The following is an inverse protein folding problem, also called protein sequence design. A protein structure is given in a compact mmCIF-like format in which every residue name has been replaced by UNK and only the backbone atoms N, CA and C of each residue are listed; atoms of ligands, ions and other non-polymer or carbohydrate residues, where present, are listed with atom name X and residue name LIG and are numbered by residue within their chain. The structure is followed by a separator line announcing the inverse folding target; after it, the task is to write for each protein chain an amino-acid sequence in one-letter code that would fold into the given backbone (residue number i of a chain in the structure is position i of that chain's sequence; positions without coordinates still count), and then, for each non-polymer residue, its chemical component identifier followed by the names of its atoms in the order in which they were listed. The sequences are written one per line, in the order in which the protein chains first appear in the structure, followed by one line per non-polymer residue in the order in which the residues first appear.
data_IF_138310220789
#
_entry.id   IF_138310220789
#
_cell.length_a   1.000
_cell.length_b   1.000
_cell.length_c   1.000
_cell.angle_alpha   90.00
_cell.angle_beta   90.00
_cell.angle_gamma   90.00
#
_symmetry.space_group_name_H-M   'P 1'
#
loop_
_entity.id
_entity.type
_entity.pdbx_description
1 polymer ?
#
# COMPACT_ATOMS: atom_id res chain seq x y z
N UNK A 1 9.24 28.71 -31.92
CA UNK A 1 9.80 28.21 -30.74
C UNK A 1 8.89 27.27 -30.06
N UNK A 2 9.02 26.25 -30.68
CA UNK A 2 7.63 25.21 -30.64
C UNK A 2 7.94 23.29 -30.63
N UNK A 3 8.77 23.25 -29.64
CA UNK A 3 9.66 21.74 -29.88
C UNK A 3 9.17 21.64 -27.96
N UNK A 4 9.19 22.50 -27.00
CA UNK A 4 9.08 22.16 -25.67
C UNK A 4 7.56 21.73 -25.14
N UNK A 5 6.23 21.97 -26.06
CA UNK A 5 5.51 21.92 -25.36
C UNK A 5 4.88 20.75 -25.76
N UNK A 6 5.24 19.89 -26.23
CA UNK A 6 4.65 18.47 -27.22
C UNK A 6 5.61 17.44 -26.07
N UNK A 7 6.62 17.53 -25.22
CA UNK A 7 7.26 16.75 -24.62
C UNK A 7 6.43 16.50 -23.43
N UNK A 8 6.48 17.66 -22.74
CA UNK A 8 5.89 17.57 -21.13
C UNK A 8 4.23 16.59 -21.46
N UNK A 9 3.49 17.30 -22.33
CA UNK A 9 1.88 16.40 -22.36
C UNK A 9 2.49 14.70 -22.78
N UNK A 10 3.09 14.35 -23.30
CA UNK A 10 3.34 12.96 -23.48
C UNK A 10 4.17 12.11 -22.61
N UNK A 11 4.90 12.99 -21.86
CA UNK A 11 5.73 12.33 -20.21
C UNK A 11 4.48 12.27 -19.71
N UNK A 12 4.03 13.37 -19.22
CA UNK A 12 2.49 13.09 -18.17
C UNK A 12 2.14 12.04 -18.20
N UNK A 13 1.50 11.54 -19.35
CA UNK A 13 0.38 10.44 -20.18
C UNK A 13 1.38 8.91 -20.00
N UNK A 14 2.50 9.41 -20.21
CA UNK A 14 3.45 8.16 -20.21
C UNK A 14 3.80 7.58 -18.97
N UNK A 15 4.01 8.56 -17.90
CA UNK A 15 3.71 8.66 -16.19
C UNK A 15 2.81 7.57 -16.02
N UNK A 16 1.62 8.28 -16.55
CA UNK A 16 0.07 7.81 -15.80
C UNK A 16 0.42 6.85 -16.39
N UNK A 17 0.41 5.92 -17.67
CA UNK A 17 0.24 4.64 -17.97
C UNK A 17 1.20 3.43 -17.18
N UNK A 18 2.46 4.33 -16.98
CA UNK A 18 3.56 3.40 -15.99
C UNK A 18 2.87 3.37 -14.71
N UNK A 19 2.15 4.59 -14.11
CA UNK A 19 2.03 4.13 -12.74
C UNK A 19 0.70 2.80 -12.58
N UNK A 20 -0.50 3.69 -13.83
CA UNK A 20 -1.34 2.23 -13.79
C UNK A 20 -1.14 0.58 -14.31
N UNK A 21 0.08 0.37 -14.58
CA UNK A 21 0.46 -0.60 -15.02
C UNK A 21 0.95 -1.15 -13.77
N UNK A 22 1.99 -0.53 -12.73
CA UNK A 22 3.00 -0.40 -11.77
C UNK A 22 1.74 -1.11 -10.55
N UNK A 23 0.75 -0.14 -10.32
CA UNK A 23 -0.62 -0.57 -9.41
C UNK A 23 -1.29 -1.69 -9.83
N UNK A 24 -1.66 -2.36 -11.17
CA UNK A 24 -2.26 -3.39 -11.45
C UNK A 24 -0.92 -4.29 -11.31
N UNK A 25 -0.21 -4.25 -11.38
CA UNK A 25 1.01 -5.37 -11.08
C UNK A 25 1.10 -5.56 -9.27
N UNK A 26 1.14 -4.15 -8.89
CA UNK A 26 0.98 -4.53 -7.38
C UNK A 26 -0.19 -5.27 -6.75
N UNK A 27 -1.18 -4.76 -7.71
CA UNK A 27 -2.64 -5.28 -7.02
C UNK A 27 -2.46 -6.97 -7.33
N UNK A 28 -2.07 -7.69 -8.36
CA UNK A 28 -1.90 -8.70 -8.64
C UNK A 28 -1.01 -9.52 -7.64
N UNK A 29 -0.02 -8.86 -7.11
CA UNK A 29 0.92 -9.63 -5.61
C UNK A 29 0.22 -9.76 -4.90
N UNK A 30 -0.54 -8.17 -4.38
CA UNK A 30 -0.62 -7.97 -3.27
C UNK A 30 -2.07 -9.64 -2.65
N UNK A 31 -3.35 -9.11 -4.04
CA UNK A 31 -3.99 -9.93 -3.52
C UNK A 31 -3.57 -11.85 -2.83
N UNK A 32 -2.69 -12.49 -3.82
CA UNK A 32 -2.19 -13.56 -3.29
C UNK A 32 -1.63 -13.32 -2.23
N UNK A 33 -0.61 -12.29 -1.79
CA UNK A 33 0.06 -12.16 -0.62
C UNK A 33 -0.76 -12.04 0.56
N UNK A 34 -1.50 -11.49 0.29
CA UNK A 34 -2.83 -11.27 1.66
C UNK A 34 -3.15 -12.73 1.59
N UNK A 35 -3.73 -13.16 0.37
CA UNK A 35 -4.44 -14.58 1.03
C UNK A 35 -3.59 -15.61 1.81
N UNK A 36 -1.94 -15.69 1.33
CA UNK A 36 -0.80 -16.18 1.87
C UNK A 36 -0.70 -15.98 2.57
N UNK A 37 -0.95 -14.45 3.47
CA UNK A 37 -0.57 -14.68 5.25
C UNK A 37 -1.76 -14.88 6.23
N UNK A 38 -3.36 -14.62 5.52
CA UNK A 38 -4.34 -15.06 6.29
C UNK A 38 -4.34 -16.87 5.71
N UNK A 39 -3.88 -17.20 5.08
CA UNK A 39 -3.81 -18.86 4.98
C UNK A 39 -2.66 -19.37 6.39
N UNK A 40 -1.91 -18.66 6.24
CA UNK A 40 -0.55 -19.29 7.17
C UNK A 40 -1.22 -18.49 8.60
N UNK A 41 -2.14 -17.58 8.76
CA UNK A 41 -2.69 -17.02 9.91
C UNK A 41 -3.92 -18.44 10.49
N UNK A 42 -4.66 -18.83 9.47
CA UNK A 42 -5.33 -20.11 10.12
C UNK A 42 -4.50 -21.04 10.32
N UNK A 43 -3.69 -21.84 9.75
CA UNK A 43 -2.65 -22.20 10.01
C UNK A 43 -2.20 -22.57 11.39
N UNK A 44 -1.53 -21.12 11.52
CA UNK A 44 -1.00 -21.22 13.21
C UNK A 44 -2.14 -21.09 13.93
N UNK A 45 -3.43 -20.37 13.60
CA UNK A 45 -4.24 -20.48 14.52
C UNK A 45 -4.60 -22.11 14.96
N UNK A 46 -4.76 -23.14 13.77
CA UNK A 46 -5.10 -24.50 14.57
C UNK A 46 -4.16 -25.07 14.91
N UNK A 47 -2.79 -25.12 14.52
CA UNK A 47 -1.64 -25.10 15.15
C UNK A 47 -1.52 -24.92 16.74
N UNK A 48 -1.00 -23.64 16.68
CA UNK A 48 -0.89 -22.98 18.27
C UNK A 48 -1.62 -22.26 19.03
N UNK A 49 -3.22 -22.33 18.31
CA UNK A 49 -4.18 -21.42 19.09
C UNK A 49 -3.96 -20.14 18.96
N UNK A 50 -3.39 -19.24 18.91
CA UNK A 50 -3.16 -18.21 18.80
C UNK A 50 -2.48 -17.50 17.72
N UNK A 51 -2.87 -16.37 17.11
CA UNK A 51 -2.42 -15.64 15.60
C UNK A 51 -1.28 -15.12 15.95
N UNK A 52 -0.23 -15.48 15.11
CA UNK A 52 1.15 -14.98 14.96
C UNK A 52 0.91 -13.35 14.66
N UNK A 53 1.47 -12.71 15.94
CA UNK A 53 1.30 -11.31 15.91
C UNK A 53 2.34 -10.10 14.62
N UNK A 54 3.39 -11.19 14.43
CA UNK A 54 4.09 -10.77 13.16
C UNK A 54 3.33 -10.77 12.26
N UNK A 55 2.80 -11.96 11.70
CA UNK A 55 2.05 -12.18 10.08
C UNK A 55 0.74 -11.57 10.33
N UNK A 56 0.14 -10.82 11.27
CA UNK A 56 -1.08 -9.65 11.62
C UNK A 56 -0.73 -8.26 11.30
N UNK A 57 0.37 -8.07 11.75
CA UNK A 57 1.56 -6.48 11.63
C UNK A 57 1.69 -6.52 10.44
N UNK A 58 2.04 -7.87 9.59
CA UNK A 58 2.35 -7.84 7.98
C UNK A 58 0.98 -7.46 7.09
N UNK A 59 0.24 -8.27 7.62
CA UNK A 59 -0.99 -8.39 6.85
C UNK A 59 -1.86 -7.00 6.60
N UNK A 60 -1.71 -6.12 8.38
CA UNK A 60 -2.34 -5.29 8.41
C UNK A 60 -1.43 -4.25 7.19
N UNK A 61 -0.33 -3.88 7.25
CA UNK A 61 0.60 -3.15 6.51
C UNK A 61 0.74 -3.06 5.24
N UNK A 62 0.63 -4.78 4.78
CA UNK A 62 0.45 -4.63 3.40
C UNK A 62 -1.51 -4.03 3.03
N UNK A 63 -2.04 -4.30 3.76
CA UNK A 63 -3.59 -3.46 3.49
C UNK A 63 -3.63 -1.76 3.52
N UNK A 64 -2.40 -1.45 4.37
CA UNK A 64 -2.21 0.00 4.45
C UNK A 64 -1.51 0.65 3.10
N UNK A 65 -0.56 -0.19 2.52
CA UNK A 65 0.21 -0.11 1.26
C UNK A 65 -0.76 -0.14 0.30
N UNK A 66 -1.68 -0.82 0.16
CA UNK A 66 -2.86 -0.90 -0.44
C UNK A 66 -3.70 -0.12 -0.81
N UNK A 67 -4.08 0.63 0.43
CA UNK A 67 -4.89 2.02 0.03
C UNK A 67 -3.82 3.46 -0.24
N UNK A 68 -2.77 3.18 0.41
CA UNK A 68 -1.69 4.39 -0.19
C UNK A 68 -1.76 4.09 -1.62
N UNK A 69 -1.49 3.16 -2.25
CA UNK A 69 -1.63 2.52 -3.88
C UNK A 69 -2.76 3.04 -4.52
N UNK A 70 -4.32 2.77 -4.16
CA UNK A 70 -5.03 3.24 -4.49
C UNK A 70 -5.62 4.55 -4.44
N UNK A 71 -5.21 5.00 -3.71
CA UNK A 71 -5.07 6.82 -3.47
C UNK A 71 -4.22 7.53 -4.35
N UNK A 72 -3.16 6.83 -4.78
CA UNK A 72 -2.63 7.66 -5.74
C UNK A 72 -2.48 7.24 -7.14
N UNK A 73 -2.89 5.84 -7.49
CA UNK A 73 -3.57 4.84 -8.83
C UNK A 73 -5.19 5.78 -8.95
N UNK A 74 -6.01 6.76 -8.08
CA UNK A 74 -7.26 7.49 -8.40
C UNK A 74 -6.58 8.95 -8.63
N UNK A 75 -5.48 9.49 -8.92
CA UNK A 75 -5.22 10.88 -8.66
C UNK A 75 -5.67 11.65 -7.75
N UNK A 76 -6.12 10.98 -6.52
CA UNK A 76 -6.42 11.42 -5.51
C UNK A 76 -5.35 12.59 -4.48
N UNK A 77 -3.49 11.45 -4.57
CA UNK A 77 -2.43 12.02 -4.24
C UNK A 77 -1.59 11.87 -5.15
N UNK A 78 -0.83 12.66 -5.22
CA UNK A 78 0.47 12.76 -5.58
C UNK A 78 1.42 12.40 -5.23
N UNK A 79 1.32 11.82 -3.56
CA UNK A 79 2.17 11.23 -2.71
C UNK A 79 2.68 9.57 -3.50
N UNK A 80 4.03 9.37 -3.43
CA UNK A 80 4.80 8.54 -3.72
C UNK A 80 4.27 7.48 -2.35
N UNK A 81 3.56 5.73 -3.20
CA UNK A 81 3.46 5.27 -2.12
C UNK A 81 5.18 4.49 -1.49
N UNK A 82 5.28 3.61 -0.38
CA UNK A 82 6.21 3.07 0.26
C UNK A 82 7.13 2.34 -1.13
N UNK A 83 8.46 2.91 -1.58
CA UNK A 83 10.06 2.98 -0.30
C UNK A 83 9.81 4.43 0.23
N UNK A 84 8.90 5.28 -0.36
CA UNK A 84 9.33 6.89 -0.10
C UNK A 84 8.61 7.50 0.79
N UNK A 85 7.78 6.99 0.78
CA UNK A 85 6.57 7.01 2.16
C UNK A 85 6.57 5.87 3.36
N UNK A 86 5.96 6.20 4.13
CA UNK A 86 6.12 5.46 6.03
C UNK A 86 5.40 4.04 5.53
N UNK A 87 6.29 2.82 6.35
CA UNK A 87 5.59 1.69 6.43
C UNK A 87 4.19 2.21 7.11
N UNK A 88 2.67 1.22 6.48
CA UNK A 88 2.24 2.12 7.32
C UNK A 88 2.05 0.98 8.06
N UNK A 89 2.50 0.94 9.81
CA UNK A 89 1.84 0.54 10.92
C UNK A 89 0.52 0.65 11.17
N UNK A 90 -0.59 0.06 11.66
CA UNK A 90 -1.48 0.68 12.39
C UNK A 90 -0.95 -0.17 13.55
N UNK A 91 -0.72 1.09 14.18
CA UNK A 91 0.10 1.34 15.10
C UNK A 91 0.29 2.31 16.50
N UNK A 92 0.29 3.40 15.26
CA UNK A 92 0.30 5.07 15.70
C UNK A 92 -1.05 5.65 15.45
N UNK A 93 -2.11 5.55 16.04
CA UNK A 93 -3.48 5.98 16.34
C UNK A 93 -3.49 6.61 17.36
N UNK A 94 -2.53 6.10 18.11
CA UNK A 94 -2.81 6.76 19.91
C UNK A 94 -1.50 7.03 20.66
N UNK A 95 -0.97 7.90 19.87
CA UNK A 95 -0.06 8.79 21.04
C UNK A 95 -0.29 10.20 20.88
N UNK A 96 -1.68 10.46 20.19
CA UNK A 96 -2.11 12.42 20.47
C UNK A 96 -3.37 12.51 20.61
N UNK A 97 -3.68 11.17 21.55
CA UNK A 97 -4.43 11.45 22.11
C UNK A 97 -4.29 11.18 23.66
N UNK A 98 -4.00 12.22 24.09
CA UNK A 98 -3.24 12.74 25.25
C UNK A 98 -4.48 12.80 26.39
N UNK A 99 -4.78 11.52 27.36
CA UNK A 99 -5.92 11.63 28.26
C UNK A 99 -6.08 13.23 29.48
N UNK A 100 -6.48 13.82 29.16
CA UNK A 100 -7.10 14.70 30.59
C UNK A 100 -5.62 15.64 31.28
N UNK A 101 -6.16 17.26 32.46
CA UNK A 101 -6.97 16.75 33.00
C UNK A 101 -8.79 17.26 32.61
#
# INVERSE_FOLDING_TARGET
MEPAVKKLNRESFCLRILWMLLYALAWQVAAPLLMLIVLLQVVYRVFKGQPHAGLARLGGGIGGWLAQIACYASFQSEDKPWPVADWPLQGEVSESREPMP
#
